data_IF_627254441623
#
_entry.id   IF_627254441623
#
_cell.length_a   1.000
_cell.length_b   1.000
_cell.length_c   1.000
_cell.angle_alpha   90.00
_cell.angle_beta   90.00
_cell.angle_gamma   90.00
#
_symmetry.space_group_name_H-M   'P 1'
#
loop_
_entity.id
_entity.type
_entity.pdbx_description
1 polymer ?
#
# COMPACT_ATOMS: atom_id res chain seq x y z
N UNK A 1 -8.31 5.97 -0.42
CA UNK A 1 -8.35 5.35 -1.62
C UNK A 1 -8.65 6.28 -2.30
N UNK A 2 -8.06 6.29 -3.62
CA UNK A 2 -7.71 7.61 -4.66
C UNK A 2 -8.71 6.72 -5.91
N UNK A 3 -9.46 7.59 -6.16
CA UNK A 3 -9.99 6.67 -7.75
C UNK A 3 -11.20 5.89 -7.41
N UNK A 4 -11.55 5.77 -6.18
CA UNK A 4 -13.13 4.95 -6.35
C UNK A 4 -13.95 6.68 -6.12
N UNK A 5 -15.28 5.98 -6.94
CA UNK A 5 -16.79 6.49 -6.65
C UNK A 5 -17.24 5.85 -5.28
N UNK A 6 -17.33 6.93 -4.26
CA UNK A 6 -18.21 6.65 -3.17
C UNK A 6 -19.45 7.34 -3.52
N UNK A 7 -20.63 6.32 -2.63
CA UNK A 7 -22.28 7.29 -2.74
C UNK A 7 -22.62 6.43 -1.48
N UNK A 8 -23.29 7.55 -0.87
CA UNK A 8 -23.81 7.12 0.55
C UNK A 8 -25.37 6.22 0.20
N UNK A 9 -25.37 5.27 1.22
CA UNK A 9 -26.42 4.30 1.16
C UNK A 9 -27.85 4.66 0.82
N UNK A 10 -28.48 6.03 1.23
CA UNK A 10 -29.32 6.87 0.87
C UNK A 10 -29.48 7.32 -0.28
N UNK A 11 -28.01 7.48 -1.04
CA UNK A 11 -28.17 8.28 -2.65
C UNK A 11 -28.45 7.01 -3.47
N UNK A 12 -27.98 5.71 -2.83
CA UNK A 12 -27.93 4.31 -3.55
C UNK A 12 -29.64 4.27 -3.61
N UNK A 13 -30.30 4.51 -2.44
CA UNK A 13 -31.74 3.87 -2.75
C UNK A 13 -32.27 5.18 -3.81
N UNK A 14 -32.30 6.08 -3.63
CA UNK A 14 -32.69 7.13 -4.80
C UNK A 14 -32.56 6.64 -6.13
N UNK A 15 -31.32 6.26 -6.25
CA UNK A 15 -30.62 5.68 -7.96
C UNK A 15 -30.83 4.88 -8.03
N UNK A 16 -31.74 3.57 -6.92
CA UNK A 16 -32.16 2.02 -7.10
C UNK A 16 -32.52 1.97 -8.78
N UNK A 17 -31.87 0.91 -9.36
CA UNK A 17 -31.78 0.83 -10.45
C UNK A 17 -31.45 1.30 -11.76
N UNK A 18 -31.00 2.53 -11.78
CA UNK A 18 -30.20 2.97 -12.74
C UNK A 18 -28.86 2.85 -12.51
N UNK A 19 -28.29 2.49 -11.29
CA UNK A 19 -26.67 2.44 -10.96
C UNK A 19 -26.15 0.85 -10.67
N UNK A 20 -24.97 0.23 -10.74
CA UNK A 20 -25.00 -1.15 -10.15
C UNK A 20 -23.52 -0.24 -9.41
N UNK A 21 -23.67 -1.26 -8.09
CA UNK A 21 -22.17 -0.64 -6.55
C UNK A 21 -22.59 -1.92 -6.09
N UNK A 22 -21.35 -1.63 -5.33
CA UNK A 22 -21.20 -2.68 -4.32
C UNK A 22 -21.95 -3.12 -2.86
N UNK A 23 -21.59 -3.95 -2.09
CA UNK A 23 -22.44 -3.67 -1.02
C UNK A 23 -22.05 -2.72 -0.30
N UNK A 24 -23.03 -2.66 1.12
CA UNK A 24 -22.93 -1.60 1.66
C UNK A 24 -21.84 -1.84 2.62
N UNK A 25 -20.96 -0.96 3.00
CA UNK A 25 -19.67 -1.20 4.11
C UNK A 25 -20.06 -0.11 4.62
N UNK A 26 -19.15 -0.04 6.51
CA UNK A 26 -19.54 0.66 6.94
C UNK A 26 -18.21 1.50 7.19
N UNK A 27 -17.90 3.02 7.24
CA UNK A 27 -16.75 4.03 7.07
C UNK A 27 -17.00 4.66 7.59
N UNK A 28 -15.90 4.87 9.01
CA UNK A 28 -15.60 5.90 9.86
C UNK A 28 -15.09 7.35 8.95
N UNK A 29 -15.73 8.73 8.88
CA UNK A 29 -15.41 9.82 8.40
C UNK A 29 -15.05 11.05 9.10
N UNK A 30 -13.89 11.22 8.98
CA UNK A 30 -13.85 12.47 10.20
C UNK A 30 -14.89 13.70 10.39
N UNK A 31 -15.19 13.82 11.57
CA UNK A 31 -16.04 14.94 12.49
C UNK A 31 -17.51 14.23 12.73
N UNK A 32 -17.37 12.49 12.16
CA UNK A 32 -18.50 11.74 12.70
C UNK A 32 -18.57 10.89 13.39
N UNK A 33 -19.68 11.22 14.41
CA UNK A 33 -19.41 10.07 15.68
C UNK A 33 -19.92 8.90 15.50
N UNK A 34 -20.56 8.31 14.52
CA UNK A 34 -21.25 7.49 13.92
C UNK A 34 -20.68 6.60 12.75
N UNK A 35 -20.55 5.19 12.43
CA UNK A 35 -20.15 5.10 10.99
C UNK A 35 -20.93 5.26 9.72
N UNK A 36 -20.88 5.72 8.24
CA UNK A 36 -21.54 6.33 7.73
C UNK A 36 -21.58 4.42 6.41
N UNK A 37 -22.60 4.48 6.04
CA UNK A 37 -22.75 3.38 5.27
C UNK A 37 -22.72 4.10 3.53
N UNK A 38 -21.81 3.24 3.35
CA UNK A 38 -20.57 3.91 1.75
C UNK A 38 -21.32 2.28 1.14
N UNK A 39 -21.39 2.73 -0.19
CA UNK A 39 -21.18 1.79 -1.50
C UNK A 39 -20.53 2.49 -2.41
N UNK A 40 -19.14 1.44 -3.23
CA UNK A 40 -18.89 2.15 -4.31
C UNK A 40 -19.63 1.84 -5.83
N UNK A 41 -19.73 2.82 -6.16
CA UNK A 41 -20.41 2.78 -7.33
C UNK A 41 -19.51 2.19 -8.80
N UNK A 42 -20.19 1.40 -9.39
CA UNK A 42 -19.20 0.51 -9.99
C UNK A 42 -19.44 0.94 -11.85
N UNK A 43 -20.86 1.07 -12.49
CA UNK A 43 -21.37 1.07 -13.37
C UNK A 43 -23.20 2.05 -13.42
N UNK A 44 -23.51 3.26 -14.40
CA UNK A 44 -24.00 3.38 -14.64
C UNK A 44 -25.11 2.89 -16.26
N UNK A 45 -25.29 1.56 -16.00
CA UNK A 45 -25.59 1.08 -17.27
C UNK A 45 -26.47 2.13 -18.47
N UNK A 46 -27.45 2.36 -17.89
CA UNK A 46 -28.31 3.20 -18.78
C UNK A 46 -27.85 4.58 -20.02
N UNK A 47 -26.58 5.06 -19.15
CA UNK A 47 -25.43 5.89 -19.58
C UNK A 47 -24.18 4.76 -20.57
N UNK A 48 -24.20 3.57 -20.34
CA UNK A 48 -22.83 2.80 -20.91
C UNK A 48 -21.77 3.08 -20.00
N UNK A 49 -21.70 3.66 -19.12
CA UNK A 49 -20.35 4.30 -18.27
C UNK A 49 -20.36 3.02 -17.11
N UNK A 50 -19.19 2.27 -16.98
CA UNK A 50 -18.38 2.62 -16.20
C UNK A 50 -17.09 3.38 -15.10
N UNK A 51 -17.42 3.18 -14.17
CA UNK A 51 -16.10 3.85 -13.25
C UNK A 51 -14.63 2.63 -13.61
N UNK A 52 -14.10 3.30 -14.38
CA UNK A 52 -12.89 2.86 -13.95
C UNK A 52 -12.53 1.60 -13.08
N UNK A 53 -12.41 0.70 -13.08
CA UNK A 53 -11.11 -0.07 -11.99
C UNK A 53 -9.79 0.40 -11.66
N UNK A 54 -9.61 1.17 -10.33
CA UNK A 54 -8.36 1.16 -10.16
C UNK A 54 -7.78 -0.14 -10.07
N UNK A 55 -6.92 -0.08 -11.00
CA UNK A 55 -6.00 -1.35 -11.31
C UNK A 55 -5.15 -0.90 -10.32
N UNK A 56 -5.19 -1.59 -9.01
CA UNK A 56 -4.56 -1.00 -7.95
C UNK A 56 -2.96 -1.70 -7.93
N UNK A 57 -2.26 -2.07 -9.56
CA UNK A 57 -1.22 -2.69 -9.73
C UNK A 57 -0.81 -2.38 -11.21
N UNK A 58 -1.15 -1.32 -11.24
CA UNK A 58 -0.14 -0.60 -12.67
C UNK A 58 1.26 0.37 -12.50
N UNK A 59 1.75 0.15 -10.72
CA UNK A 59 3.13 0.20 -10.51
C UNK A 59 3.11 -1.39 -11.16
N UNK A 60 4.59 -1.46 -11.64
CA UNK A 60 5.42 -2.26 -12.24
C UNK A 60 5.98 -2.49 -10.68
N UNK A 61 5.94 -3.95 -10.88
CA UNK A 61 6.44 -4.69 -9.37
C UNK A 61 7.74 -5.53 -9.60
N UNK A 62 8.57 -5.49 -9.69
CA UNK A 62 10.17 -6.46 -9.81
C UNK A 62 10.54 -7.44 -8.65
N UNK A 63 10.62 -8.44 -8.85
CA UNK A 63 11.42 -9.35 -7.84
C UNK A 63 13.18 -8.63 -7.85
N UNK A 64 13.30 -8.54 -6.14
CA UNK A 64 14.73 -8.12 -5.54
C UNK A 64 15.04 -8.75 -4.72
N UNK A 65 16.09 -8.96 -4.72
CA UNK A 65 16.57 -9.80 -3.60
C UNK A 65 17.41 -9.13 -2.85
N UNK A 66 17.04 -7.64 -2.10
CA UNK A 66 18.09 -7.04 -1.86
C UNK A 66 17.79 -7.06 0.10
N UNK A 67 18.92 -7.21 0.66
CA UNK A 67 18.20 -7.00 2.19
C UNK A 67 18.30 -5.80 2.82
N UNK A 68 17.47 -5.53 3.73
CA UNK A 68 16.73 -4.61 4.35
C UNK A 68 16.83 -4.18 5.61
N UNK A 69 16.77 -3.28 6.64
CA UNK A 69 16.39 -2.94 7.98
C UNK A 69 15.10 -2.29 7.98
N UNK A 70 14.19 -3.32 9.07
CA UNK A 70 13.25 -2.84 9.25
C UNK A 70 13.53 -2.52 10.76
N UNK A 71 13.02 -1.37 11.45
CA UNK A 71 12.51 -0.51 12.95
C UNK A 71 11.46 -0.10 12.67
N UNK A 72 10.33 -0.94 14.11
CA UNK A 72 9.10 -0.09 14.49
C UNK A 72 9.31 1.01 15.15
N UNK A 73 8.39 1.95 14.64
CA UNK A 73 7.99 3.41 15.55
C UNK A 73 6.86 2.99 16.62
N UNK A 74 7.06 3.58 17.42
CA UNK A 74 5.94 3.65 18.50
C UNK A 74 5.83 5.31 19.15
N UNK A 75 4.44 5.72 18.77
CA UNK A 75 4.32 7.46 19.09
C UNK A 75 5.34 8.46 18.23
N UNK A 76 5.49 7.83 16.93
CA UNK A 76 6.34 8.96 16.17
C UNK A 76 7.99 8.78 16.61
N UNK A 77 8.37 7.88 17.50
CA UNK A 77 9.56 7.35 17.63
C UNK A 77 10.03 6.12 17.29
N UNK A 78 11.06 5.96 16.62
CA UNK A 78 11.72 4.84 16.05
C UNK A 78 12.13 3.96 17.36
N UNK A 79 12.07 2.65 17.72
CA UNK A 79 12.28 1.70 18.58
C UNK A 79 13.82 1.21 18.16
N UNK A 80 14.65 0.83 19.16
CA UNK A 80 16.31 0.56 18.56
C UNK A 80 16.28 -0.59 17.84
N UNK A 81 15.10 -1.26 18.47
CA UNK A 81 15.25 -2.70 17.79
C UNK A 81 15.16 -3.20 16.29
N UNK A 82 16.22 -3.54 15.59
CA UNK A 82 16.41 -3.77 14.25
C UNK A 82 15.67 -4.72 13.65
N UNK A 83 14.92 -5.38 13.06
CA UNK A 83 14.94 -6.57 12.23
C UNK A 83 15.25 -6.38 10.95
N UNK A 84 15.77 -7.71 10.87
CA UNK A 84 16.78 -7.85 9.09
C UNK A 84 15.79 -8.59 8.88
N UNK A 85 15.55 -8.23 7.29
CA UNK A 85 15.35 -8.78 6.33
C UNK A 85 15.57 -9.03 4.72
N UNK A 86 14.75 -9.24 3.82
CA UNK A 86 15.28 -8.94 2.23
C UNK A 86 14.14 -8.94 1.94
N UNK A 87 14.23 -7.92 1.04
CA UNK A 87 13.04 -7.30 -0.10
C UNK A 87 13.39 -8.32 -1.27
N UNK A 88 11.42 -8.96 -1.60
CA UNK A 88 11.32 -9.93 -2.08
C UNK A 88 11.02 -9.40 -3.65
N UNK A 89 10.32 -8.36 -3.32
CA UNK A 89 9.48 -7.48 -4.70
C UNK A 89 9.62 -5.79 -4.16
N UNK A 90 9.63 -5.09 -4.52
CA UNK A 90 9.69 -3.67 -5.03
C UNK A 90 8.84 -3.16 -6.12
N UNK A 91 8.36 -2.54 -5.96
CA UNK A 91 7.32 -1.32 -6.55
C UNK A 91 7.41 0.26 -6.13
N UNK A 92 6.63 1.19 -7.08
CA UNK A 92 6.79 2.57 -6.96
C UNK A 92 6.36 3.04 -5.76
N UNK A 93 5.25 1.84 -4.85
CA UNK A 93 4.52 2.26 -3.66
C UNK A 93 4.49 1.33 -2.54
N UNK A 94 5.42 0.84 -2.41
CA UNK A 94 5.83 -0.16 -1.30
C UNK A 94 6.33 -1.40 -2.11
N UNK A 95 6.49 -2.46 -0.99
CA UNK A 95 7.56 -3.41 -1.58
C UNK A 95 7.15 -4.70 -0.71
N UNK A 96 7.53 -5.86 -0.81
CA UNK A 96 7.11 -7.23 0.01
C UNK A 96 8.28 -7.69 0.80
N UNK A 97 8.43 -7.96 1.87
CA UNK A 97 9.59 -8.30 2.45
C UNK A 97 9.46 -9.80 3.23
N UNK A 98 10.96 -10.38 3.28
CA UNK A 98 10.74 -11.74 3.95
C UNK A 98 11.02 -11.16 5.27
N UNK A 99 11.49 -11.76 6.51
CA UNK A 99 11.43 -10.66 7.56
C UNK A 99 11.63 -12.29 8.40
N UNK A 100 12.73 -12.23 9.60
CA UNK A 100 12.94 -13.37 10.39
C UNK A 100 11.89 -12.98 12.03
N UNK A 101 11.39 -11.86 11.83
CA UNK A 101 10.74 -11.46 13.11
C UNK A 101 9.19 -11.70 12.68
N UNK A 102 8.08 -11.27 13.20
CA UNK A 102 7.09 -10.53 12.80
C UNK A 102 6.98 -9.13 13.39
N UNK A 103 6.43 -8.44 12.29
CA UNK A 103 5.45 -6.89 12.48
C UNK A 103 4.31 -6.95 12.89
N UNK A 104 3.67 -5.67 13.50
CA UNK A 104 2.54 -5.96 13.82
C UNK A 104 2.02 -4.79 12.59
N UNK A 105 0.74 -5.88 12.69
CA UNK A 105 -0.42 -5.54 10.99
C UNK A 105 -0.75 -3.72 11.69
N UNK A 106 -0.57 -3.53 10.84
CA UNK A 106 -1.12 -1.80 10.50
C UNK A 106 -0.14 -1.01 11.14
N UNK A 107 1.04 -1.38 11.61
CA UNK A 107 2.33 -0.51 12.39
C UNK A 107 2.59 0.32 11.05
N UNK A 108 3.39 1.29 11.61
CA UNK A 108 4.31 2.09 10.90
C UNK A 108 5.89 1.92 10.95
N UNK A 109 6.78 1.90 10.62
CA UNK A 109 7.82 1.41 10.39
C UNK A 109 9.00 1.65 9.36
N UNK A 110 10.54 2.14 10.11
CA UNK A 110 11.16 2.95 9.38
C UNK A 110 12.00 2.04 8.60
N UNK A 111 12.21 1.92 7.29
CA UNK A 111 13.08 1.08 6.02
C UNK A 111 14.52 1.52 5.61
N UNK A 112 15.03 0.73 5.64
CA UNK A 112 16.81 0.63 5.22
C UNK A 112 17.02 -0.04 4.22
N UNK A 113 17.59 0.23 3.23
CA UNK A 113 18.38 -0.77 2.47
C UNK A 113 19.02 0.01 1.28
N UNK A 114 19.37 -0.57 0.72
CA UNK A 114 19.99 -0.07 -0.94
C UNK A 114 19.90 -0.55 -2.39
N UNK A 115 19.90 0.40 -3.03
CA UNK A 115 19.55 0.21 -4.75
C UNK A 115 20.68 0.55 -5.75
N UNK A 116 21.43 -0.97 -5.36
CA UNK A 116 22.85 -0.82 -6.02
C UNK A 116 22.44 -0.48 -7.90
N UNK A 117 21.38 -0.45 -8.38
CA UNK A 117 21.54 -0.36 -9.84
C UNK A 117 21.36 1.06 -10.41
N UNK A 118 21.41 2.11 -9.25
CA UNK A 118 21.27 3.66 -8.78
C UNK A 118 21.77 4.10 -8.30
N UNK A 119 22.49 3.13 -7.60
CA UNK A 119 24.04 3.57 -6.66
C UNK A 119 22.89 4.51 -5.04
N UNK A 120 22.22 4.27 -5.00
CA UNK A 120 21.41 5.10 -4.00
C UNK A 120 20.93 4.01 -2.23
N UNK A 121 21.53 4.59 -1.47
CA UNK A 121 20.74 4.42 -0.11
C UNK A 121 19.59 5.13 0.36
N UNK A 122 18.55 4.34 0.62
CA UNK A 122 17.72 4.30 1.14
C UNK A 122 17.63 4.36 2.61
N UNK A 123 17.57 5.45 3.38
CA UNK A 123 18.03 5.65 4.88
C UNK A 123 16.19 6.39 5.56
N UNK A 124 15.87 7.11 5.16
CA UNK A 124 14.81 7.85 5.63
C UNK A 124 13.38 7.16 4.54
N UNK A 125 12.45 6.36 4.84
CA UNK A 125 11.41 5.86 4.42
C UNK A 125 10.62 5.18 5.41
N UNK A 126 9.58 5.72 5.17
CA UNK A 126 8.59 4.85 6.14
C UNK A 126 7.46 4.82 5.42
N UNK A 127 6.59 3.05 6.12
CA UNK A 127 5.86 2.35 5.53
C UNK A 127 5.17 1.73 6.84
N UNK A 128 3.74 1.85 6.22
CA UNK A 128 2.80 0.90 6.71
C UNK A 128 2.72 -0.63 6.15
N UNK A 129 2.66 -1.55 7.13
CA UNK A 129 2.05 -3.00 7.24
C UNK A 129 1.16 -3.11 6.93
N UNK A 130 0.62 -3.56 5.91
CA UNK A 130 -0.58 -4.00 4.93
C UNK A 130 -0.76 -5.18 5.16
N UNK A 131 0.05 -6.18 4.88
CA UNK A 131 -0.45 -7.49 5.43
C UNK A 131 1.37 -8.47 5.62
N UNK A 132 0.55 -9.55 6.28
CA UNK A 132 1.59 -9.94 7.53
C UNK A 132 1.51 -11.67 7.30
N UNK A 133 2.34 -12.16 6.78
CA UNK A 133 1.80 -13.93 6.72
C UNK A 133 2.99 -14.64 7.36
N UNK A 134 2.88 -16.00 7.95
CA UNK A 134 3.98 -16.43 7.99
C UNK A 134 4.37 -17.64 6.77
N UNK A 135 5.29 -18.24 6.22
CA UNK A 135 5.76 -18.63 5.35
C UNK A 135 6.65 -19.63 6.02
N UNK A 136 6.09 -20.62 6.19
CA UNK A 136 7.16 -21.96 7.04
C UNK A 136 7.95 -20.97 8.48
N UNK A 137 9.28 -21.24 8.66
CA UNK A 137 9.71 -20.32 9.88
C UNK A 137 10.01 -18.81 9.60
N UNK A 138 9.41 -18.24 8.27
CA UNK A 138 9.52 -17.12 8.36
C UNK A 138 8.52 -15.79 7.94
N UNK A 139 8.27 -14.57 8.17
CA UNK A 139 7.07 -14.05 7.83
C UNK A 139 7.36 -13.13 6.36
N UNK A 140 6.47 -13.40 5.81
CA UNK A 140 6.52 -12.31 4.94
C UNK A 140 5.24 -10.74 4.89
N UNK A 141 5.95 -9.76 5.05
CA UNK A 141 5.19 -8.67 4.86
C UNK A 141 4.75 -7.89 3.67
N UNK A 142 3.85 -7.39 3.65
CA UNK A 142 3.67 -6.45 2.68
C UNK A 142 3.46 -5.38 3.38
N UNK A 143 4.65 -4.33 2.37
CA UNK A 143 4.75 -2.70 3.24
C UNK A 143 3.68 -1.42 2.16
N UNK A 144 3.46 -0.55 2.55
CA UNK A 144 3.18 0.70 1.64
C UNK A 144 3.60 2.01 2.05
N UNK A 145 4.69 2.51 1.39
CA UNK A 145 5.29 3.85 2.06
C UNK A 145 4.44 4.78 2.00
N UNK A 146 4.96 5.37 3.29
CA UNK A 146 3.56 6.41 3.98
C UNK A 146 4.54 7.90 3.71
N UNK A 147 5.88 7.80 3.78
CA UNK A 147 6.90 8.71 3.88
C UNK A 147 8.09 8.48 3.19
N UNK A 148 8.07 9.30 2.00
CA UNK A 148 9.73 9.08 1.35
C UNK A 148 9.50 10.00 0.62
N UNK A 149 10.81 10.79 0.33
CA UNK A 149 11.39 11.94 -0.28
C UNK A 149 11.16 11.86 -1.56
N UNK A 150 10.89 13.57 -2.71
CA UNK A 150 10.73 13.10 -3.92
C UNK A 150 12.41 12.36 -4.42
N UNK A 151 13.21 12.66 -3.99
CA UNK A 151 14.65 12.09 -4.73
C UNK A 151 14.34 10.65 -4.28
N UNK A 152 14.11 10.11 -2.91
CA UNK A 152 14.07 8.78 -2.94
C UNK A 152 12.94 7.96 -4.07
N UNK A 153 11.69 9.08 -4.22
CA UNK A 153 10.51 8.36 -5.00
C UNK A 153 11.40 7.83 -6.69
N UNK A 154 12.09 9.26 -6.95
CA UNK A 154 12.60 9.20 -7.99
C UNK A 154 13.23 7.79 -8.09
N UNK A 155 14.30 7.68 -7.39
CA UNK A 155 15.40 6.56 -7.24
C UNK A 155 14.67 5.34 -7.32
N UNK A 156 13.72 4.86 -6.68
CA UNK A 156 13.11 3.79 -6.40
C UNK A 156 12.22 3.42 -8.08
N UNK A 157 11.75 4.72 -8.62
CA UNK A 157 10.81 4.19 -9.90
C UNK A 157 12.14 4.15 -10.49
N UNK A 158 13.34 4.69 -10.70
CA UNK A 158 14.15 4.76 -11.55
C UNK A 158 14.73 3.18 -11.81
N UNK A 159 15.35 2.72 -9.88
CA UNK A 159 15.59 1.14 -10.14
C UNK A 159 14.23 -0.20 -10.72
N UNK A 160 12.86 0.10 -10.77
CA UNK A 160 12.38 -0.75 -10.91
C UNK A 160 12.35 -0.59 -12.37
N UNK A 161 12.17 0.65 -12.87
CA UNK A 161 12.18 0.92 -14.73
C UNK A 161 13.15 0.58 -14.91
N UNK A 162 14.81 0.26 -14.65
CA UNK A 162 15.58 -0.46 -14.93
C UNK A 162 15.94 -2.10 -14.93
N UNK A 163 14.89 -2.22 -14.12
CA UNK A 163 14.96 -4.33 -13.65
C UNK A 163 13.90 -4.24 -14.37
N UNK A 164 13.04 -3.89 -15.14
CA UNK A 164 11.86 -3.86 -15.98
C UNK A 164 11.91 -4.03 -17.76
N UNK A 165 12.90 -3.26 -18.09
CA UNK A 165 13.77 -3.38 -19.16
C UNK A 165 14.36 -4.54 -19.31
N UNK A 166 15.01 -5.17 -18.70
CA UNK A 166 15.85 -6.22 -18.65
C UNK A 166 15.17 -7.75 -18.55
#
# INVERSE_FOLDING_TARGET
MRGQVLISDSTYQRCWGLVSASAPMQVFVKGRTQPVSLRELIAIPSHKLKVPRQEFRRSHRVDARLPCLCQRMQDKIVVPHIVHGAIRDIGYHGLLVELIEPLEPHSEIKLEFELPLVDYRVADVYARVITLKQEGDEWVAGLEFTSISAECRAKVQMFVQLLVAH
#
